data_IF_604991380943
#
_entry.id   IF_604991380943
#
_cell.length_a   1.000
_cell.length_b   1.000
_cell.length_c   1.000
_cell.angle_alpha   90.00
_cell.angle_beta   90.00
_cell.angle_gamma   90.00
#
_symmetry.space_group_name_H-M   'P 1'
#
loop_
_entity.id
_entity.type
_entity.pdbx_description
1 polymer ?
#
# COMPACT_ATOMS: atom_id res chain seq x y z
N UNK A 1 -4.01 25.53 14.52
CA UNK A 1 -4.05 24.93 13.24
C UNK A 1 -2.14 24.23 13.59
N UNK A 2 -2.12 23.11 12.60
CA UNK A 2 -1.38 22.51 12.35
C UNK A 2 -1.05 21.82 11.35
N UNK A 3 0.35 22.45 10.47
CA UNK A 3 0.40 22.06 9.36
C UNK A 3 1.06 20.61 8.91
N UNK A 4 0.76 19.64 7.89
CA UNK A 4 1.25 18.44 7.08
C UNK A 4 1.88 18.81 6.08
N UNK A 5 2.95 18.10 6.37
CA UNK A 5 3.66 18.15 4.56
C UNK A 5 3.74 17.12 4.55
N UNK A 6 3.72 16.33 3.05
CA UNK A 6 3.41 15.25 2.47
C UNK A 6 4.31 15.25 1.31
N UNK A 7 5.11 14.44 1.36
CA UNK A 7 5.87 13.89 0.34
C UNK A 7 5.25 12.76 -0.42
N UNK A 8 4.94 13.92 -1.82
CA UNK A 8 4.74 12.75 -2.91
C UNK A 8 2.80 13.38 -2.96
N UNK A 9 2.38 14.07 -4.30
CA UNK A 9 1.41 14.48 -4.11
C UNK A 9 0.13 13.25 -5.19
N UNK A 10 0.48 12.56 -4.99
CA UNK A 10 -0.23 11.51 -5.86
C UNK A 10 -1.65 11.53 -5.52
N UNK A 11 -2.71 10.10 -5.58
CA UNK A 11 -3.72 9.74 -5.06
C UNK A 11 -3.95 9.44 -3.39
N UNK A 12 -2.65 9.53 -2.66
CA UNK A 12 -2.83 8.90 -1.48
C UNK A 12 -2.53 10.46 -0.77
N UNK A 13 -1.51 11.09 -1.27
CA UNK A 13 -2.11 12.58 -0.79
C UNK A 13 -2.83 13.46 -0.56
N UNK A 14 -3.54 13.19 -2.00
CA UNK A 14 -5.05 13.68 -2.38
C UNK A 14 -5.77 13.59 -1.38
N UNK A 15 -6.35 12.09 -0.75
CA UNK A 15 -6.89 11.14 -0.35
C UNK A 15 -6.41 12.06 1.41
N UNK A 16 -5.23 11.80 2.20
CA UNK A 16 -4.58 12.30 3.05
C UNK A 16 -4.67 13.39 3.62
N UNK A 17 -4.83 14.55 2.30
CA UNK A 17 -5.31 15.79 2.84
C UNK A 17 -6.13 16.39 2.59
N UNK A 18 -7.80 15.50 1.70
CA UNK A 18 -9.12 15.44 2.28
C UNK A 18 -9.29 14.93 3.45
N UNK A 19 -8.73 13.96 4.20
CA UNK A 19 -9.20 13.30 5.31
C UNK A 19 -8.83 14.00 6.86
N UNK A 20 -7.51 14.67 6.23
CA UNK A 20 -6.69 15.65 7.40
C UNK A 20 -7.82 16.68 8.04
N UNK A 21 -8.72 17.47 6.85
CA UNK A 21 -9.14 18.63 7.09
C UNK A 21 -10.31 18.32 7.83
N UNK A 22 -11.17 17.08 8.04
CA UNK A 22 -12.36 16.87 8.46
C UNK A 22 -11.75 16.17 10.35
N UNK A 23 -10.56 16.14 10.53
CA UNK A 23 -10.45 16.08 12.18
C UNK A 23 -10.63 17.74 13.09
N UNK A 24 -10.93 17.21 13.97
CA UNK A 24 -11.24 18.16 14.93
C UNK A 24 -9.89 19.26 15.24
N UNK A 25 -9.04 19.02 15.33
CA UNK A 25 -7.60 20.15 14.93
C UNK A 25 -8.16 20.82 13.14
N UNK A 26 -7.54 21.72 13.31
CA UNK A 26 -7.46 22.44 11.68
C UNK A 26 -6.44 22.45 11.34
N UNK A 27 -6.32 21.97 10.69
CA UNK A 27 -4.91 21.01 9.51
C UNK A 27 -4.96 21.40 8.18
N UNK A 28 -4.13 22.00 8.20
CA UNK A 28 -3.16 22.79 6.41
C UNK A 28 -2.79 21.61 5.90
N UNK A 29 -2.51 21.73 4.97
CA UNK A 29 -1.63 20.35 4.15
C UNK A 29 -0.83 21.50 3.14
N UNK A 30 0.57 20.77 3.06
CA UNK A 30 1.27 21.25 1.73
C UNK A 30 1.47 20.34 1.58
N UNK A 31 1.65 19.83 -0.43
CA UNK A 31 2.46 18.52 -1.03
C UNK A 31 3.90 18.88 -2.00
N UNK A 32 4.91 18.37 -1.80
CA UNK A 32 5.74 18.43 -2.46
C UNK A 32 5.70 16.74 -3.74
N UNK A 33 5.33 17.53 -4.86
CA UNK A 33 5.73 16.46 -6.17
C UNK A 33 6.43 17.09 -7.47
N UNK A 34 7.47 16.22 -8.29
CA UNK A 34 7.71 16.78 -9.57
C UNK A 34 5.93 17.29 -10.46
N UNK A 35 5.11 16.64 -10.62
CA UNK A 35 4.59 16.63 -11.36
C UNK A 35 3.47 18.11 -10.72
N UNK A 36 3.49 19.25 -11.35
CA UNK A 36 2.76 20.45 -11.72
C UNK A 36 1.15 20.61 -11.65
N UNK A 37 0.57 19.22 -11.98
CA UNK A 37 -0.97 18.87 -11.86
C UNK A 37 -0.97 17.79 -10.56
N UNK A 38 0.55 17.45 -10.03
CA UNK A 38 -0.52 16.40 -9.08
C UNK A 38 -1.48 16.24 -8.47
N UNK A 39 -2.36 15.40 -8.22
CA UNK A 39 -3.65 15.39 -7.68
C UNK A 39 -3.57 15.78 -6.56
N UNK A 40 -2.77 15.81 -5.51
CA UNK A 40 -2.54 16.21 -4.13
C UNK A 40 -2.97 17.75 -3.95
N UNK A 41 -2.36 18.37 -5.17
CA UNK A 41 -2.49 19.86 -5.08
C UNK A 41 -4.44 20.65 -5.00
N UNK A 42 -4.88 19.73 -5.47
CA UNK A 42 -6.32 19.73 -5.54
C UNK A 42 -7.08 19.87 -4.34
N UNK A 43 -6.59 19.14 -3.44
CA UNK A 43 -6.80 19.10 -1.84
C UNK A 43 -5.95 20.30 -0.89
N UNK A 44 -4.82 20.28 -1.47
CA UNK A 44 -3.73 21.14 -0.59
C UNK A 44 -3.90 22.51 -0.60
N UNK A 45 -3.17 23.23 0.52
CA UNK A 45 -3.40 24.73 0.77
C UNK A 45 -2.04 25.04 0.12
N UNK A 46 -1.21 24.46 -0.16
CA UNK A 46 0.04 25.23 -0.41
C UNK A 46 0.81 23.85 -1.25
N UNK A 47 1.67 23.99 -2.41
CA UNK A 47 2.74 23.29 -2.96
C UNK A 47 3.97 23.68 -3.29
N UNK A 48 4.32 22.41 -3.16
CA UNK A 48 6.20 22.68 -3.81
C UNK A 48 5.95 21.54 -4.97
N UNK A 49 6.67 22.34 -5.92
CA UNK A 49 6.58 21.78 -7.45
C UNK A 49 7.96 21.34 -7.43
N UNK A 50 8.89 20.14 -7.22
CA UNK A 50 10.17 19.34 -6.45
C UNK A 50 10.88 17.63 -6.77
N UNK A 51 11.25 17.53 -7.41
CA UNK A 51 11.72 16.09 -6.73
C UNK A 51 12.10 15.61 -5.98
N UNK A 52 11.46 14.31 -5.48
CA UNK A 52 12.08 13.56 -4.08
C UNK A 52 13.59 13.45 -3.65
N UNK A 53 14.44 13.59 -4.82
CA UNK A 53 15.89 13.07 -4.62
C UNK A 53 16.50 14.57 -4.89
N UNK A 54 15.83 15.72 -4.67
CA UNK A 54 16.31 16.62 -3.91
C UNK A 54 15.99 17.55 -2.60
N UNK A 55 17.53 17.37 -1.85
CA UNK A 55 17.34 18.61 -0.46
C UNK A 55 17.03 19.04 -0.50
N UNK A 56 17.09 20.12 -1.02
CA UNK A 56 16.70 21.73 -0.87
C UNK A 56 15.09 21.71 -0.93
N UNK A 57 14.39 20.99 -1.35
CA UNK A 57 12.80 21.25 -2.18
C UNK A 57 12.44 20.05 -0.64
N UNK A 58 12.89 19.09 -0.17
CA UNK A 58 12.21 18.37 0.49
C UNK A 58 12.59 19.21 1.96
N UNK A 59 13.66 19.94 1.91
CA UNK A 59 13.84 20.88 3.17
C UNK A 59 12.93 22.15 3.52
N UNK A 60 12.73 22.59 2.09
CA UNK A 60 11.54 23.30 2.11
C UNK A 60 10.33 22.86 2.51
N UNK A 61 9.92 21.79 2.14
CA UNK A 61 8.47 21.02 2.51
C UNK A 61 9.04 21.36 4.27
N UNK A 62 9.63 20.46 4.80
CA UNK A 62 10.17 20.19 6.31
C UNK A 62 10.03 21.59 6.95
N UNK A 63 10.70 22.66 6.76
CA UNK A 63 10.59 24.31 7.07
C UNK A 63 9.77 24.72 7.12
N UNK A 64 8.21 24.38 6.27
CA UNK A 64 7.29 24.91 6.04
C UNK A 64 6.04 24.41 6.72
N UNK A 65 6.48 23.37 7.65
CA UNK A 65 5.49 21.90 7.91
C UNK A 65 5.59 22.07 9.36
N UNK A 66 4.53 21.61 10.53
CA UNK A 66 4.62 21.43 11.81
C UNK A 66 5.14 19.67 12.04
N UNK A 67 4.56 19.08 10.98
CA UNK A 67 4.60 17.39 10.76
C UNK A 67 4.87 17.37 9.71
N UNK A 68 5.99 16.21 9.02
CA UNK A 68 6.09 15.81 7.99
C UNK A 68 5.84 14.28 7.74
N UNK A 69 5.33 13.51 6.61
CA UNK A 69 4.83 12.19 6.25
C UNK A 69 5.33 11.44 4.54
N UNK A 70 5.35 11.32 3.97
CA UNK A 70 5.51 10.28 3.21
C UNK A 70 4.30 9.41 2.16
N UNK A 71 3.70 9.63 0.73
CA UNK A 71 2.65 8.82 0.50
C UNK A 71 3.77 8.09 -0.82
N UNK A 72 4.88 8.62 -0.79
CA UNK A 72 5.90 7.95 -1.82
C UNK A 72 6.87 6.79 -1.70
N UNK A 73 7.23 5.72 -1.81
CA UNK A 73 7.79 4.85 -1.01
C UNK A 73 9.63 4.99 -1.33
N UNK A 74 9.66 5.59 -2.59
CA UNK A 74 10.80 5.44 -2.84
C UNK A 74 11.56 7.35 -2.79
N UNK A 75 11.75 7.63 -1.45
CA UNK A 75 12.34 8.90 -0.81
C UNK A 75 13.60 8.65 -0.72
N UNK A 76 14.75 8.40 -1.03
CA UNK A 76 16.11 8.29 -0.80
C UNK A 76 16.28 8.22 0.84
N UNK A 77 17.16 7.62 0.92
CA UNK A 77 17.69 7.81 2.61
C UNK A 77 18.92 9.24 3.14
N UNK A 78 19.76 9.05 1.76
CA UNK A 78 20.49 10.04 2.24
C UNK A 78 19.77 11.66 2.34
N UNK A 79 18.47 11.41 1.82
CA UNK A 79 17.80 13.15 1.99
C UNK A 79 17.27 12.76 3.49
N UNK A 80 16.10 11.79 3.57
CA UNK A 80 15.50 11.61 4.56
C UNK A 80 15.97 11.73 5.86
N UNK A 81 16.77 10.53 6.34
CA UNK A 81 17.26 10.34 7.38
C UNK A 81 18.21 11.86 8.23
N UNK A 82 19.21 12.60 7.37
CA UNK A 82 19.22 14.16 8.05
C UNK A 82 18.00 14.58 8.64
N UNK A 83 17.03 14.76 7.73
CA UNK A 83 15.57 15.20 7.95
C UNK A 83 15.15 15.33 9.46
N UNK A 84 15.17 13.41 9.74
CA UNK A 84 14.10 13.09 11.13
C UNK A 84 14.85 13.48 11.77
N UNK A 85 16.10 14.38 12.35
CA UNK A 85 16.84 14.81 13.30
C UNK A 85 17.11 16.32 13.31
N UNK A 86 16.29 16.71 13.00
CA UNK A 86 15.75 18.17 12.61
C UNK A 86 14.72 18.69 12.64
N UNK A 87 13.18 17.49 11.81
CA UNK A 87 12.12 17.95 11.85
C UNK A 87 11.60 16.88 12.08
N UNK A 88 10.37 16.79 12.29
CA UNK A 88 9.37 15.70 13.23
C UNK A 88 9.03 15.39 11.83
N UNK A 89 9.20 14.14 11.75
CA UNK A 89 8.74 13.13 10.74
C UNK A 89 8.95 11.80 11.66
N UNK A 90 7.54 11.58 11.77
CA UNK A 90 7.02 10.71 13.02
C UNK A 90 7.18 9.29 12.78
N UNK A 91 6.90 9.03 11.59
CA UNK A 91 6.99 7.33 10.88
C UNK A 91 8.58 7.16 10.90
N UNK A 92 9.81 8.07 11.07
CA UNK A 92 11.31 8.23 10.62
C UNK A 92 11.35 7.52 8.87
N UNK A 93 12.63 7.10 9.11
CA UNK A 93 13.05 6.12 7.50
C UNK A 93 13.00 4.86 7.64
N UNK A 94 13.42 4.16 9.04
CA UNK A 94 13.28 2.91 9.38
C UNK A 94 12.49 2.34 8.13
N UNK A 95 11.14 2.33 8.25
CA UNK A 95 9.95 1.23 7.85
C UNK A 95 9.95 1.50 5.73
N UNK A 96 10.39 2.77 5.68
CA UNK A 96 10.92 3.44 3.94
C UNK A 96 12.41 2.13 3.81
N UNK A 97 13.53 2.40 4.65
CA UNK A 97 14.14 1.25 4.00
C UNK A 97 13.87 0.11 4.77
N UNK A 98 13.64 -0.40 5.36
CA UNK A 98 13.31 -2.02 5.32
C UNK A 98 12.10 -2.24 4.07
N UNK A 99 11.27 -1.13 3.57
CA UNK A 99 10.17 -1.76 2.63
C UNK A 99 10.62 -1.99 0.96
N UNK A 100 12.10 -0.69 1.08
CA UNK A 100 12.66 -0.51 -0.20
C UNK A 100 13.11 -1.58 -0.96
N UNK A 101 13.69 -2.33 -0.20
CA UNK A 101 14.11 -3.90 -0.76
C UNK A 101 13.72 -5.41 -0.39
N UNK A 102 13.32 -5.89 -1.27
CA UNK A 102 12.20 -7.13 -1.09
C UNK A 102 13.19 -7.96 -0.32
N UNK A 103 14.79 -8.16 -0.33
CA UNK A 103 15.59 -9.23 0.32
C UNK A 103 15.73 -8.29 2.25
N UNK A 104 15.33 -7.46 2.23
CA UNK A 104 15.65 -6.91 3.58
C UNK A 104 14.01 -6.93 4.37
N UNK A 105 13.00 -6.58 3.30
CA UNK A 105 12.06 -6.66 4.08
C UNK A 105 11.74 -8.12 4.51
N UNK A 106 12.14 -8.93 3.67
CA UNK A 106 11.35 -10.45 4.08
C UNK A 106 12.60 -11.03 5.24
N UNK A 107 13.71 -10.36 4.99
CA UNK A 107 14.49 -10.74 6.38
C UNK A 107 13.98 -9.79 7.38
N UNK A 108 13.82 -9.10 7.48
CA UNK A 108 13.00 -8.40 8.72
C UNK A 108 12.16 -8.68 9.13
N UNK A 109 10.85 -9.43 8.04
CA UNK A 109 9.39 -10.00 8.25
C UNK A 109 10.20 -11.31 8.86
N UNK A 110 10.97 -12.01 8.67
CA UNK A 110 10.77 -13.60 9.28
C UNK A 110 11.48 -13.09 10.88
N UNK A 111 12.90 -12.17 10.83
CA UNK A 111 13.59 -12.12 12.01
C UNK A 111 12.50 -11.46 13.46
N UNK A 112 11.20 -10.75 12.80
CA UNK A 112 10.13 -10.85 13.87
C UNK A 112 9.05 -11.54 13.72
N UNK A 113 9.42 -12.73 13.39
CA UNK A 113 8.10 -14.01 13.63
C UNK A 113 7.01 -13.68 12.19
N UNK A 114 7.15 -13.26 11.40
CA UNK A 114 6.90 -13.61 10.26
C UNK A 114 7.07 -14.59 9.55
N UNK A 115 5.86 -15.15 9.03
CA UNK A 115 6.30 -16.81 8.08
C UNK A 115 6.27 -16.07 6.58
N UNK A 116 7.27 -16.48 5.86
CA UNK A 116 7.70 -15.57 4.62
C UNK A 116 8.18 -16.76 3.57
N UNK A 117 7.80 -17.15 2.03
CA UNK A 117 8.23 -17.74 1.36
C UNK A 117 9.64 -17.90 1.73
N UNK A 118 9.92 -18.91 1.54
CA UNK A 118 11.91 -19.31 1.05
C UNK A 118 12.40 -18.88 -0.16
N UNK A 119 13.31 -18.34 0.26
CA UNK A 119 14.19 -16.87 -0.44
C UNK A 119 15.52 -16.90 -0.52
N UNK A 120 16.15 -16.89 -1.56
CA UNK A 120 17.59 -16.25 -1.62
C UNK A 120 17.60 -15.03 -2.43
N UNK A 121 19.10 -14.34 -2.24
CA UNK A 121 19.56 -13.59 -2.96
C UNK A 121 20.14 -13.47 -4.07
N UNK A 122 19.54 -13.01 -5.29
CA UNK A 122 20.19 -13.84 -6.79
C UNK A 122 21.18 -12.02 -7.44
N UNK A 123 22.12 -12.27 -7.69
CA UNK A 123 22.81 -11.09 -8.15
C UNK A 123 23.28 -11.18 -9.65
N UNK A 124 23.39 -12.60 -10.10
CA UNK A 124 23.85 -13.27 -11.57
C UNK A 124 22.99 -14.63 -12.07
N UNK A 125 23.18 -15.12 -12.75
CA UNK A 125 22.59 -16.32 -13.63
C UNK A 125 23.68 -17.47 -12.72
N UNK A 126 24.74 -17.52 -12.24
CA UNK A 126 25.16 -18.38 -11.52
C UNK A 126 24.37 -18.60 -10.23
N UNK A 127 23.95 -17.33 -9.68
CA UNK A 127 23.13 -17.33 -7.99
C UNK A 127 22.18 -18.08 -8.19
N UNK A 128 21.63 -17.27 -9.51
CA UNK A 128 19.88 -18.27 -9.76
C UNK A 128 19.40 -19.28 -9.93
N UNK A 129 20.93 -20.38 -10.36
CA UNK A 129 20.81 -21.59 -10.90
C UNK A 129 21.10 -22.26 -9.23
N UNK A 130 22.36 -21.74 -8.71
CA UNK A 130 22.20 -22.19 -7.32
C UNK A 130 21.32 -22.07 -6.74
N UNK A 131 20.30 -20.75 -6.36
CA UNK A 131 18.97 -21.18 -5.67
C UNK A 131 17.79 -21.45 -5.82
N UNK A 132 18.13 -21.92 -7.69
CA UNK A 132 16.90 -22.60 -7.95
C UNK A 132 17.08 -23.94 -7.50
N UNK A 133 18.41 -24.44 -7.46
CA UNK A 133 19.21 -26.09 -7.10
C UNK A 133 18.51 -26.34 -5.66
N UNK A 134 18.50 -25.49 -4.75
CA UNK A 134 17.87 -25.55 -4.02
C UNK A 134 16.56 -25.18 -3.15
N UNK A 135 16.02 -24.16 -3.81
CA UNK A 135 14.51 -24.01 -3.65
C UNK A 135 13.44 -25.07 -4.56
N UNK A 136 13.80 -25.24 -5.78
CA UNK A 136 13.15 -26.03 -6.41
C UNK A 136 12.02 -25.13 -7.37
N UNK A 137 11.42 -25.64 -8.23
CA UNK A 137 10.37 -24.89 -9.24
C UNK A 137 8.79 -25.48 -8.56
N UNK A 138 8.00 -24.52 -8.85
CA UNK A 138 8.06 -23.43 -9.36
C UNK A 138 8.37 -22.37 -8.16
N UNK A 139 8.81 -21.56 -8.83
CA UNK A 139 9.80 -20.22 -8.56
C UNK A 139 9.56 -19.02 -8.50
N UNK A 140 9.53 -17.71 -7.86
CA UNK A 140 9.27 -16.37 -8.55
C UNK A 140 10.38 -15.97 -8.40
N UNK A 141 11.16 -14.98 -9.53
CA UNK A 141 12.06 -13.90 -9.25
C UNK A 141 11.36 -12.43 -9.15
N UNK A 142 12.23 -12.11 -8.56
CA UNK A 142 11.72 -10.36 -8.56
C UNK A 142 12.82 -9.83 -8.28
N UNK A 143 12.71 -8.50 -9.12
CA UNK A 143 13.64 -7.57 -9.08
C UNK A 143 14.05 -7.08 -7.05
N UNK A 144 14.87 -6.24 -6.37
CA UNK A 144 14.94 -6.27 -5.45
C UNK A 144 14.30 -4.74 -4.83
N UNK A 145 14.48 -4.29 -5.95
CA UNK A 145 14.10 -2.80 -5.75
C UNK A 145 12.94 -2.28 -6.97
N UNK A 146 12.91 -1.42 -6.52
CA UNK A 146 11.68 -0.49 -7.68
C UNK A 146 10.91 -1.48 -8.41
N UNK A 147 10.39 -2.72 -8.07
CA UNK A 147 9.34 -3.57 -8.37
C UNK A 147 7.68 -2.74 -7.73
N UNK A 148 6.58 -3.09 -8.77
CA UNK A 148 5.64 -2.45 -8.26
C UNK A 148 4.09 -3.07 -9.31
N UNK A 149 2.87 -3.22 -8.91
CA UNK A 149 2.14 -3.99 -9.49
C UNK A 149 2.14 -4.87 -10.59
N UNK A 150 3.13 -5.70 -10.36
CA UNK A 150 3.52 -7.39 -11.04
C UNK A 150 4.46 -6.89 -12.05
N UNK A 151 5.15 -5.78 -11.92
CA UNK A 151 6.49 -5.21 -13.09
C UNK A 151 7.55 -5.80 -12.25
N UNK A 152 8.74 -6.18 -13.00
CA UNK A 152 9.99 -6.88 -12.57
C UNK A 152 9.88 -8.25 -11.70
N UNK A 153 9.17 -8.70 -12.11
CA UNK A 153 8.63 -10.14 -11.55
C UNK A 153 8.79 -11.16 -12.88
N UNK A 154 9.11 -12.26 -12.61
CA UNK A 154 8.64 -13.56 -13.74
C UNK A 154 9.14 -14.59 -12.65
N UNK A 155 7.39 -15.53 -12.90
CA UNK A 155 7.31 -16.93 -12.37
C UNK A 155 7.89 -18.10 -13.40
N UNK A 156 8.97 -18.81 -12.40
CA UNK A 156 9.68 -20.06 -13.11
C UNK A 156 8.85 -21.43 -12.89
N UNK A 157 8.25 -21.64 -14.01
CA UNK A 157 7.33 -23.36 -13.42
C UNK A 157 8.52 -24.33 -13.94
N UNK A 158 9.66 -23.89 -14.95
CA UNK A 158 10.12 -24.89 -14.97
C UNK A 158 11.78 -24.78 -15.66
N UNK A 159 12.78 -25.33 -16.45
CA UNK A 159 14.09 -24.65 -16.01
C UNK A 159 13.92 -24.23 -17.39
N UNK A 160 13.08 -24.32 -18.87
CA UNK A 160 12.61 -23.50 -20.12
C UNK A 160 12.52 -22.00 -19.80
N UNK A 161 12.00 -21.82 -18.55
CA UNK A 161 11.52 -20.28 -18.41
C UNK A 161 12.08 -19.60 -18.06
N UNK A 162 13.79 -19.58 -17.40
CA UNK A 162 14.82 -19.49 -16.95
C UNK A 162 15.21 -18.13 -18.04
N UNK A 163 15.62 -18.50 -19.59
CA UNK A 163 16.16 -17.46 -20.14
C UNK A 163 15.04 -16.10 -20.38
N UNK A 164 13.75 -16.60 -20.48
CA UNK A 164 13.34 -15.38 -20.03
C UNK A 164 13.36 -14.43 -19.18
N UNK A 165 13.94 -15.27 -18.01
CA UNK A 165 14.12 -13.97 -16.90
C UNK A 165 15.70 -13.17 -16.63
N UNK A 166 16.50 -13.71 -17.45
CA UNK A 166 17.45 -13.50 -17.75
C UNK A 166 17.93 -11.44 -17.57
N UNK A 167 16.60 -11.26 -18.09
CA UNK A 167 16.93 -10.10 -18.71
C UNK A 167 16.69 -8.80 -17.54
N UNK A 168 16.23 -9.59 -15.93
CA UNK A 168 15.78 -9.20 -14.49
C UNK A 168 17.38 -9.18 -13.93
N UNK A 169 18.12 -9.95 -14.85
CA UNK A 169 19.34 -9.89 -13.86
C UNK A 169 20.23 -8.71 -14.26
N UNK A 170 19.56 -7.98 -14.79
CA UNK A 170 20.57 -6.62 -14.68
C UNK A 170 20.53 -5.72 -14.21
N UNK A 171 19.89 -6.31 -12.57
CA UNK A 171 19.57 -5.44 -11.46
C UNK A 171 19.72 -6.51 -10.37
N UNK A 172 19.97 -6.30 -8.87
CA UNK A 172 19.71 -7.30 -8.21
C UNK A 172 18.44 -7.82 -7.91
N UNK A 173 18.47 -9.24 -7.50
CA UNK A 173 17.25 -10.18 -7.27
C UNK A 173 16.84 -10.68 -5.94
N UNK A 174 15.49 -11.20 -6.12
CA UNK A 174 15.37 -12.44 -5.16
C UNK A 174 14.82 -13.28 -5.94
N UNK A 175 15.04 -14.56 -5.39
CA UNK A 175 14.00 -15.74 -5.83
C UNK A 175 13.30 -16.12 -4.53
N UNK A 176 12.19 -16.29 -4.88
CA UNK A 176 11.44 -16.98 -3.66
C UNK A 176 10.48 -17.97 -4.38
N UNK A 177 10.37 -18.84 -3.38
CA UNK A 177 9.51 -20.18 -3.64
C UNK A 177 7.72 -19.49 -4.15
N UNK A 178 7.25 -20.17 -4.51
CA UNK A 178 5.81 -19.93 -5.62
C UNK A 178 5.00 -21.03 -4.35
N UNK A 179 4.26 -19.50 -3.64
CA UNK A 179 2.91 -19.97 -2.73
C UNK A 179 1.84 -20.46 -3.83
N UNK A 180 1.35 -21.61 -3.80
CA UNK A 180 -0.02 -21.38 -4.16
C UNK A 180 -1.13 -21.32 -3.62
N UNK A 181 -1.48 -20.02 -3.39
CA UNK A 181 -2.25 -20.02 -2.26
C UNK A 181 -3.66 -19.78 -2.49
N UNK A 182 -4.64 -20.15 -1.75
CA UNK A 182 -5.82 -19.73 -1.31
C UNK A 182 -6.32 -18.87 -1.85
N UNK A 183 -6.32 -18.05 -1.25
CA UNK A 183 -6.24 -16.53 -1.19
C UNK A 183 -5.28 -14.96 -0.99
N UNK A 184 -5.34 -14.20 -1.45
CA UNK A 184 -4.60 -12.93 -1.02
C UNK A 184 -5.36 -12.28 -0.21
N UNK A 185 -4.90 -11.50 1.30
CA UNK A 185 -5.34 -10.52 1.94
C UNK A 185 -3.91 -9.83 2.66
N UNK A 186 -4.89 -8.71 3.19
CA UNK A 186 -4.08 -7.17 3.46
C UNK A 186 -4.54 -6.82 5.29
N UNK A 187 -3.92 -6.54 5.40
CA UNK A 187 -4.43 -5.74 6.74
C UNK A 187 -3.47 -4.24 6.80
N UNK A 188 -4.42 -3.27 7.09
CA UNK A 188 -3.83 -1.89 7.36
C UNK A 188 -3.84 -1.67 8.46
N UNK A 189 -2.87 -0.86 9.11
CA UNK A 189 -2.89 -0.78 10.48
C UNK A 189 -1.78 0.78 11.01
N UNK A 190 -2.30 1.53 11.77
CA UNK A 190 -2.09 2.39 12.37
C UNK A 190 -1.39 2.52 14.15
N UNK A 191 0.09 2.59 14.27
CA UNK A 191 0.89 3.16 15.46
C UNK A 191 0.54 4.45 16.05
N UNK A 192 0.54 4.58 17.54
CA UNK A 192 1.06 5.04 18.50
C UNK A 192 2.03 5.07 19.36
N UNK A 193 3.01 5.72 20.21
CA UNK A 193 3.35 4.63 21.54
C UNK A 193 2.71 4.12 22.25
N UNK A 194 0.93 4.49 22.11
CA UNK A 194 0.59 3.89 23.16
C UNK A 194 -0.24 2.32 22.77
N UNK A 195 -0.87 2.71 21.41
CA UNK A 195 -1.20 1.30 21.03
C UNK A 195 -0.64 1.30 19.81
N UNK A 196 -1.45 -0.01 18.86
CA UNK A 196 -1.79 -0.39 17.60
C UNK A 196 -3.13 -0.37 17.08
N UNK A 197 -4.02 0.24 16.44
CA UNK A 197 -5.20 0.09 15.70
C UNK A 197 -4.98 -0.56 14.25
N UNK A 198 -6.12 -1.64 14.12
CA UNK A 198 -6.08 -2.26 12.79
C UNK A 198 -7.33 -2.35 12.16
N UNK A 199 -7.58 -2.17 10.53
CA UNK A 199 -8.57 -2.14 10.20
C UNK A 199 -9.09 -3.87 9.85
N UNK A 200 -9.99 -4.24 9.68
CA UNK A 200 -11.01 -5.09 9.10
C UNK A 200 -9.90 -5.84 7.84
N UNK A 201 -9.60 -7.53 7.73
CA UNK A 201 -8.44 -7.84 6.90
C UNK A 201 -9.68 -7.58 5.78
N UNK A 202 -9.16 -7.38 4.43
CA UNK A 202 -9.52 -7.74 3.42
C UNK A 202 -8.88 -9.04 2.37
N UNK A 203 -10.36 -9.69 1.73
CA UNK A 203 -9.53 -10.52 0.77
C UNK A 203 -9.80 -9.94 -0.70
N UNK A 204 -7.99 -9.72 -0.89
CA UNK A 204 -7.68 -9.03 -2.26
C UNK A 204 -7.70 -9.82 -3.24
N UNK A 205 -8.30 -9.36 -4.76
CA UNK A 205 -7.81 -10.58 -5.74
C UNK A 205 -7.43 -9.37 -6.90
N UNK A 206 -6.31 -9.74 -7.31
CA UNK A 206 -5.37 -9.23 -8.40
C UNK A 206 -5.48 -9.68 -9.72
N UNK A 207 -5.42 -8.94 -10.29
CA UNK A 207 -5.90 -9.40 -12.16
C UNK A 207 -4.34 -8.44 -12.50
N UNK A 208 -3.51 -9.76 -13.82
CA UNK A 208 -2.58 -9.03 -13.86
C UNK A 208 -1.23 -8.31 -12.97
N UNK A 209 -1.33 -8.79 -12.04
CA UNK A 209 -0.41 -8.06 -10.96
C UNK A 209 -0.62 -6.68 -10.11
N UNK A 210 -2.29 -6.44 -10.48
CA UNK A 210 -2.86 -4.87 -10.48
C UNK A 210 -4.20 -5.07 -9.25
N UNK A 211 -4.57 -4.72 -8.63
CA UNK A 211 -5.62 -5.16 -7.31
C UNK A 211 -6.77 -4.27 -7.97
N UNK A 212 -7.47 -5.51 -8.10
CA UNK A 212 -9.15 -5.60 -8.98
C UNK A 212 -9.82 -5.13 -8.11
N UNK A 213 -10.19 -6.13 -7.55
CA UNK A 213 -11.19 -6.12 -6.20
C UNK A 213 -9.94 -6.45 -4.64
N UNK A 214 -10.80 -5.62 -3.42
CA UNK A 214 -10.97 -6.06 -1.95
C UNK A 214 -12.24 -6.09 -1.69
N UNK A 215 -12.35 -7.37 -0.85
CA UNK A 215 -14.06 -7.52 -0.26
C UNK A 215 -13.43 -7.45 1.10
N UNK A 216 -14.60 -7.06 1.64
CA UNK A 216 -14.44 -7.21 3.89
C UNK A 216 -15.97 -7.30 3.90
N UNK A 217 -15.97 -7.96 4.96
CA UNK A 217 -14.50 -8.54 5.43
C UNK A 217 -14.35 -9.68 4.33
N UNK A 218 -13.30 -10.14 4.68
CA UNK A 218 -12.36 -11.18 3.92
C UNK A 218 -13.36 -12.69 3.61
N UNK A 219 -14.38 -12.49 4.31
CA UNK A 219 -15.01 -14.15 4.22
C UNK A 219 -14.50 -15.82 4.37
N UNK A 220 -13.62 -15.87 5.24
CA UNK A 220 -12.62 -16.87 5.50
C UNK A 220 -12.36 -17.07 6.98
N UNK A 221 -12.02 -18.25 7.33
CA UNK A 221 -11.66 -18.99 8.38
C UNK A 221 -11.50 -17.42 9.41
N UNK A 222 -12.35 -17.43 10.62
CA UNK A 222 -11.81 -16.39 10.97
C UNK A 222 -10.58 -16.46 12.14
N UNK A 223 -10.54 -18.08 12.19
CA UNK A 223 -9.22 -17.93 13.60
C UNK A 223 -7.79 -17.82 12.75
N UNK A 224 -7.12 -17.80 11.14
CA UNK A 224 -6.95 -17.66 10.23
C UNK A 224 -6.33 -16.09 10.57
N UNK A 225 -7.49 -15.44 10.06
CA UNK A 225 -7.92 -13.87 10.30
C UNK A 225 -7.02 -13.03 11.52
N UNK A 226 -7.91 -13.84 12.62
CA UNK A 226 -7.52 -13.16 13.89
C UNK A 226 -5.84 -13.98 14.07
N UNK A 227 -5.38 -14.56 13.83
CA UNK A 227 -3.98 -15.04 14.01
C UNK A 227 -2.90 -14.15 13.04
N UNK A 228 -3.34 -13.46 11.73
CA UNK A 228 -3.05 -12.30 11.13
C UNK A 228 -2.83 -11.30 11.33
N UNK A 229 -3.97 -10.58 12.12
CA UNK A 229 -3.85 -9.67 12.79
C UNK A 229 -2.91 -9.41 13.75
N UNK A 230 -3.10 -10.50 14.88
CA UNK A 230 -2.28 -10.59 16.12
C UNK A 230 -0.69 -10.51 15.54
N UNK A 231 -0.06 -11.49 14.44
CA UNK A 231 1.16 -11.18 14.05
C UNK A 231 1.52 -10.11 13.34
N UNK A 232 0.15 -9.36 13.00
CA UNK A 232 0.56 -8.01 12.03
C UNK A 232 1.09 -7.11 13.24
N UNK A 233 0.22 -6.79 14.51
CA UNK A 233 0.06 -5.98 15.17
C UNK A 233 1.51 -6.52 15.78
N UNK A 234 1.95 -7.61 16.54
CA UNK A 234 3.46 -7.96 16.90
C UNK A 234 4.70 -7.47 15.66
N UNK A 235 4.49 -7.80 14.79
CA UNK A 235 5.75 -7.50 13.89
C UNK A 235 5.84 -5.80 13.87
N UNK A 236 4.57 -4.97 13.71
CA UNK A 236 5.01 -3.97 13.96
C UNK A 236 5.28 -3.16 15.38
N UNK A 237 4.67 -3.92 16.45
CA UNK A 237 5.63 -3.32 18.06
C UNK A 237 6.93 -4.01 17.88
N UNK A 238 7.14 -4.81 17.71
CA UNK A 238 8.85 -5.29 17.51
C UNK A 238 9.69 -4.72 16.78
N UNK A 239 9.20 -3.64 15.58
CA UNK A 239 9.79 -3.60 14.75
C UNK A 239 10.04 -1.95 15.43
N UNK A 240 9.31 -1.75 16.12
CA UNK A 240 9.53 -0.16 16.85
C UNK A 240 8.45 0.44 15.83
N UNK A 241 8.08 0.62 14.77
CA UNK A 241 7.06 1.11 13.64
C UNK A 241 6.15 1.94 14.46
N UNK A 242 6.34 3.56 13.81
CA UNK A 242 5.16 4.29 13.97
C UNK A 242 4.21 5.22 12.69
N UNK A 243 3.00 5.43 12.89
CA UNK A 243 2.20 5.84 11.99
C UNK A 243 1.68 4.61 11.10
N UNK A 244 1.64 5.02 9.44
CA UNK A 244 0.72 3.55 8.90
C UNK A 244 1.65 3.03 8.81
N UNK A 245 0.47 1.34 8.33
CA UNK A 245 1.60 0.48 7.46
C UNK A 245 0.95 -0.60 7.71
N UNK A 246 0.61 -1.41 5.69
CA UNK A 246 -0.28 -1.96 5.14
C UNK A 246 0.90 -3.32 5.14
N UNK A 247 0.53 -4.49 5.71
CA UNK A 247 0.81 -6.13 4.77
C UNK A 247 0.07 -6.22 3.74
N UNK A 248 0.71 -6.98 3.24
CA UNK A 248 -0.14 -7.77 2.19
C UNK A 248 0.62 -9.10 2.41
N UNK A 249 -0.79 -10.77 2.10
CA UNK A 249 0.01 -11.81 2.63
C UNK A 249 -0.62 -12.82 1.79
N UNK A 250 -0.27 -13.82 1.33
CA UNK A 250 -0.61 -15.26 0.64
C UNK A 250 -0.88 -16.14 1.65
N UNK A 251 -2.19 -16.39 1.93
CA UNK A 251 -2.83 -17.76 2.24
C UNK A 251 -3.19 -19.06 2.07
N UNK A 252 -2.62 -20.01 2.31
CA UNK A 252 -2.97 -21.23 1.75
C UNK A 252 -2.63 -22.55 3.09
N UNK A 253 -3.94 -23.10 2.92
CA UNK A 253 -4.64 -24.14 4.35
C UNK A 253 -4.10 -23.65 5.60
N UNK A 254 -4.77 -22.54 6.14
CA UNK A 254 -4.80 -22.24 7.29
C UNK A 254 -2.74 -21.37 7.81
N UNK A 255 -2.41 -21.33 6.35
CA UNK A 255 -0.84 -21.11 6.68
C UNK A 255 -0.88 -19.72 5.81
N UNK A 256 0.12 -18.10 6.87
CA UNK A 256 -0.13 -17.47 6.29
C UNK A 256 1.89 -17.24 6.25
N UNK A 257 1.73 -16.50 4.96
CA UNK A 257 3.27 -16.41 4.04
C UNK A 257 2.84 -14.58 4.05
N UNK A 258 3.64 -13.79 4.65
CA UNK A 258 4.07 -12.48 4.17
C UNK A 258 4.62 -12.01 2.85
N UNK A 259 3.53 -11.11 2.12
CA UNK A 259 4.37 -10.84 0.96
C UNK A 259 5.15 -9.73 0.79
N UNK A 260 4.63 -8.26 0.62
CA UNK A 260 5.52 -7.35 0.87
C UNK A 260 4.64 -6.29 2.02
N UNK A 261 5.13 -5.24 2.26
CA UNK A 261 4.87 -4.26 3.41
C UNK A 261 4.68 -3.17 2.86
N UNK A 262 4.15 -2.03 2.78
CA UNK A 262 3.95 -0.38 2.58
C UNK A 262 4.03 0.51 3.66
N UNK A 263 5.08 1.00 3.76
CA UNK A 263 4.71 2.23 5.27
C UNK A 263 4.09 3.56 4.95
N UNK A 264 2.95 3.68 4.04
CA UNK A 264 2.44 4.36 3.53
C UNK A 264 0.48 3.73 3.40
N UNK A 265 -0.62 4.72 3.43
CA UNK A 265 -1.35 4.45 2.84
C UNK A 265 -1.28 3.89 1.64
N UNK A 266 -2.38 2.47 1.78
CA UNK A 266 -2.68 1.39 0.99
C UNK A 266 -3.95 1.08 0.13
N UNK A 267 -3.45 0.98 -1.49
CA UNK A 267 -5.22 0.93 -2.04
C UNK A 267 -5.98 -0.64 -1.63
N UNK A 268 -5.10 -1.18 -1.06
CA UNK A 268 -6.19 -2.28 -0.20
C UNK A 268 -7.23 -1.36 0.92
N UNK A 269 -6.72 -0.82 0.97
CA UNK A 269 -7.29 0.05 2.18
C UNK A 269 -8.48 1.35 2.11
N UNK A 270 -8.88 1.39 0.35
CA UNK A 270 -9.18 2.27 -0.04
C UNK A 270 -10.40 2.72 0.68
N UNK A 271 -11.20 1.11 0.83
CA UNK A 271 -12.67 1.24 1.01
C UNK A 271 -12.98 1.68 2.65
N UNK A 272 -12.09 1.64 2.75
CA UNK A 272 -12.03 2.36 4.62
C UNK A 272 -12.69 3.60 4.83
N UNK A 273 -12.43 4.53 3.45
CA UNK A 273 -13.20 5.66 3.82
C UNK A 273 -14.59 5.61 4.09
N UNK A 274 -15.56 4.84 3.45
CA UNK A 274 -16.98 4.16 3.48
C UNK A 274 -17.03 3.33 4.52
N UNK A 275 -16.56 2.25 4.49
CA UNK A 275 -16.70 0.94 5.01
C UNK A 275 -16.45 1.02 6.18
N UNK A 276 -15.72 2.16 6.86
CA UNK A 276 -15.35 2.03 8.43
C UNK A 276 -15.99 3.10 9.01
N UNK A 277 -16.01 2.96 10.59
CA UNK A 277 -16.25 4.16 11.82
C UNK A 277 -15.33 5.11 11.67
N UNK A 278 -13.84 5.08 11.06
CA UNK A 278 -12.39 5.79 10.30
C UNK A 278 -12.28 5.32 9.62
N UNK A 279 -11.02 5.82 8.89
CA UNK A 279 -10.29 5.69 7.72
C UNK A 279 -8.77 5.48 7.63
N UNK A 280 -7.75 4.96 6.66
CA UNK A 280 -6.58 4.66 7.23
C UNK A 280 -6.13 5.85 6.65
N UNK A 281 -6.48 7.07 6.09
CA UNK A 281 -5.98 8.01 5.94
C UNK A 281 -6.43 9.24 7.34
N UNK A 282 -7.21 9.37 7.85
CA UNK A 282 -7.75 9.85 8.55
C UNK A 282 -7.35 9.83 10.55
N UNK A 283 -7.10 8.05 10.74
CA UNK A 283 -5.83 7.97 11.22
C UNK A 283 -4.61 8.09 11.19
N UNK A 284 -3.73 7.95 10.30
CA UNK A 284 -2.41 8.87 9.85
C UNK A 284 -2.66 9.94 10.10
N UNK A 285 -3.36 10.68 10.13
CA UNK A 285 -3.68 12.30 10.07
C UNK A 285 -3.89 12.32 11.61
N UNK A 286 -4.58 11.78 12.52
CA UNK A 286 -4.48 11.95 13.47
C UNK A 286 -3.31 11.44 14.40
N UNK A 287 -2.04 10.98 14.14
CA UNK A 287 -1.12 10.29 14.46
C UNK A 287 -0.15 11.37 14.45
N UNK A 288 -0.42 11.88 13.06
CA UNK A 288 0.85 13.07 12.47
C UNK A 288 0.07 14.27 13.35
N UNK A 289 -1.22 14.61 13.75
CA UNK A 289 -1.22 16.09 14.98
C UNK A 289 -1.26 15.51 16.36
N UNK A 290 -1.18 14.79 16.42
CA UNK A 290 -1.58 14.16 17.82
C UNK A 290 -2.24 13.78 19.28
N UNK A 291 -3.42 14.00 17.93
CA UNK A 291 -4.70 12.96 18.66
C UNK A 291 -5.14 11.62 18.61
N UNK A 292 -5.57 10.98 19.66
CA UNK A 292 -5.78 9.82 19.96
C UNK A 292 -6.33 8.94 18.47
N UNK A 293 -5.75 7.60 18.15
CA UNK A 293 -6.13 6.49 17.20
C UNK A 293 -7.50 6.38 18.17
N UNK A 294 -8.52 5.75 16.63
CA UNK A 294 -9.56 5.45 16.89
C UNK A 294 -9.73 3.97 16.13
N UNK A 295 -10.07 3.04 17.30
CA UNK A 295 -10.53 1.81 16.87
C UNK A 295 -11.25 1.66 15.24
N UNK A 296 -10.63 1.12 14.42
CA UNK A 296 -11.84 1.45 12.93
C UNK A 296 -12.93 -0.25 13.12
N UNK A 297 -14.20 0.20 13.17
CA UNK A 297 -15.54 -1.16 12.59
C UNK A 297 -15.75 -0.73 11.51
N UNK A 298 -15.61 -2.35 11.28
CA UNK A 298 -16.38 -1.78 9.72
C UNK A 298 -18.26 -1.92 9.75
N UNK A 299 -18.53 -0.98 9.14
CA UNK A 299 -19.67 -0.48 9.34
C UNK A 299 -21.19 -1.08 8.91
N UNK A 300 -20.71 -2.06 7.35
CA UNK A 300 -21.42 -2.90 6.19
C UNK A 300 -20.17 -3.71 5.81
N UNK A 301 -20.75 -5.31 5.27
CA UNK A 301 -19.85 -5.85 4.20
C UNK A 301 -19.59 -4.75 3.22
N UNK A 302 -18.50 -4.88 2.85
CA UNK A 302 -17.69 -3.93 1.93
C UNK A 302 -16.69 -4.29 0.61
N UNK A 303 -17.05 -3.89 -0.52
CA UNK A 303 -16.87 -4.24 -1.49
C UNK A 303 -16.04 -2.79 -2.63
N UNK A 304 -14.49 -3.21 -2.48
CA UNK A 304 -14.07 -2.39 -3.29
C UNK A 304 -13.50 -2.81 -4.81
N UNK A 305 -13.66 -1.86 -5.56
CA UNK A 305 -12.90 -2.11 -7.06
C UNK A 305 -12.16 -1.10 -7.39
N UNK A 306 -11.18 -1.23 -7.97
CA UNK A 306 -10.30 -0.37 -8.54
C UNK A 306 -10.59 -0.30 -10.17
N UNK A 307 -10.75 1.46 -10.19
CA UNK A 307 -10.49 1.78 -11.63
C UNK A 307 -9.43 2.34 -12.49
N UNK A 308 -8.87 1.36 -13.10
CA UNK A 308 -8.21 1.18 -14.33
C UNK A 308 -8.45 2.53 -15.63
N UNK A 309 -7.25 2.61 -16.48
CA UNK A 309 -7.52 3.88 -17.45
C UNK A 309 -8.85 3.04 -18.34
N UNK A 310 -8.55 1.92 -18.85
CA UNK A 310 -9.71 1.11 -19.64
C UNK A 310 -11.44 1.25 -18.81
N UNK A 311 -11.59 1.18 -17.43
CA UNK A 311 -12.78 1.79 -16.57
C UNK A 311 -13.26 2.68 -16.39
N UNK A 312 -12.51 3.86 -16.87
CA UNK A 312 -12.82 5.54 -16.80
C UNK A 312 -13.84 5.48 -16.84
N UNK A 313 -14.43 5.08 -17.97
CA UNK A 313 -15.66 5.73 -18.65
C UNK A 313 -16.70 5.19 -18.15
N UNK A 314 -16.76 3.92 -17.13
CA UNK A 314 -17.80 3.30 -16.91
C UNK A 314 -17.68 3.63 -15.31
N UNK A 315 -16.82 4.19 -14.47
CA UNK A 315 -16.64 4.74 -13.55
C UNK A 315 -17.05 6.38 -13.43
N UNK A 316 -17.21 6.78 -14.43
CA UNK A 316 -17.95 8.40 -14.20
C UNK A 316 -19.16 8.10 -15.15
N UNK A 317 -19.45 7.23 -15.68
CA UNK A 317 -21.13 6.89 -15.82
C UNK A 317 -21.96 6.86 -14.17
N UNK A 318 -20.82 5.44 -13.59
CA UNK A 318 -22.07 5.56 -12.32
C UNK A 318 -21.48 6.67 -11.28
N UNK A 319 -20.79 7.76 -11.22
CA UNK A 319 -20.55 8.57 -10.84
C UNK A 319 -21.43 9.65 -11.16
N UNK A 320 -22.45 9.59 -11.79
CA UNK A 320 -23.49 10.95 -11.93
C UNK A 320 -25.12 9.77 -11.83
N UNK A 321 -24.81 8.37 -11.58
CA UNK A 321 -25.87 7.62 -11.69
C UNK A 321 -26.46 7.11 -10.30
N UNK A 322 -27.14 8.22 -9.35
CA UNK A 322 -27.46 7.71 -8.18
C UNK A 322 -27.77 6.64 -7.61
N UNK A 323 -26.80 5.88 -7.23
CA UNK A 323 -26.69 4.24 -6.01
C UNK A 323 -26.26 4.12 -4.41
N UNK A 324 -27.68 3.77 -3.62
CA UNK A 324 -27.38 3.56 -2.56
C UNK A 324 -26.24 2.84 -2.60
N UNK A 325 -25.07 3.81 -1.21
CA UNK A 325 -24.35 3.04 -0.99
C UNK A 325 -23.16 2.84 -1.76
N UNK A 326 -22.87 3.48 -2.75
CA UNK A 326 -21.38 3.51 -4.00
C UNK A 326 -21.17 4.57 -3.89
N UNK A 327 -20.14 4.62 -3.75
CA UNK A 327 -19.28 5.70 -3.92
C UNK A 327 -18.02 5.86 -4.53
N UNK A 328 -17.92 6.90 -5.47
CA UNK A 328 -16.70 7.04 -6.67
C UNK A 328 -15.73 7.74 -6.41
N UNK A 329 -14.41 7.48 -6.06
CA UNK A 329 -13.62 8.56 -5.65
C UNK A 329 -12.64 8.46 -7.32
N UNK A 330 -12.34 9.57 -8.27
CA UNK A 330 -12.01 9.81 -9.27
C UNK A 330 -10.43 10.59 -8.84
N UNK A 331 -9.63 10.53 -9.20
CA UNK A 331 -8.07 10.88 -8.57
C UNK A 331 -7.57 11.94 -9.43
N UNK A 332 -8.22 12.20 -10.34
CA UNK A 332 -8.10 13.50 -10.93
C UNK A 332 -7.12 13.88 -11.72
N UNK A 333 -6.20 12.81 -12.12
CA UNK A 333 -4.89 12.43 -13.14
C UNK A 333 -5.51 12.74 -14.46
N UNK A 334 -4.33 13.99 -14.86
CA UNK A 334 -4.47 14.26 -16.51
C UNK A 334 -4.70 13.31 -17.80
N UNK A 335 -3.82 12.38 -17.39
CA UNK A 335 -3.66 11.47 -18.53
C UNK A 335 -4.09 10.13 -17.87
N UNK A 336 -5.16 9.52 -19.10
CA UNK A 336 -5.90 8.32 -18.73
C UNK A 336 -5.24 6.94 -19.83
N UNK A 337 -4.31 6.26 -19.07
CA UNK A 337 -3.34 5.08 -19.77
C UNK A 337 -4.08 3.62 -19.54
N UNK A 338 -3.96 2.68 -19.83
CA UNK A 338 -4.44 0.63 -19.83
C UNK A 338 -3.92 0.60 -18.29
N UNK A 339 -3.97 -0.14 -17.69
CA UNK A 339 -3.74 -0.26 -16.16
C UNK A 339 -3.42 1.01 -15.38
N UNK A 340 -3.44 1.90 -15.48
CA UNK A 340 -3.32 2.97 -14.78
C UNK A 340 -4.40 3.36 -13.63
N UNK A 341 -3.89 3.47 -12.25
CA UNK A 341 -4.79 3.41 -11.11
C UNK A 341 -5.88 5.11 -11.38
N UNK A 342 -6.75 4.95 -11.85
CA UNK A 342 -7.70 6.36 -11.98
C UNK A 342 -8.66 6.53 -11.12
N UNK A 343 -8.92 5.59 -10.07
CA UNK A 343 -9.88 5.94 -8.95
C UNK A 343 -10.21 4.63 -8.10
N UNK A 344 -11.47 4.74 -7.51
CA UNK A 344 -12.32 3.56 -7.08
C UNK A 344 -13.22 3.58 -6.68
N UNK A 345 -13.78 2.50 -6.81
CA UNK A 345 -15.32 2.89 -6.04
C UNK A 345 -15.27 1.90 -4.84
N UNK A 346 -16.21 2.38 -3.77
CA UNK A 346 -16.81 1.02 -2.48
C UNK A 346 -17.96 1.11 -2.51
N UNK A 347 -18.17 -0.02 -2.54
CA UNK A 347 -19.70 -0.45 -2.24
C UNK A 347 -20.15 -0.90 -0.80
N UNK A 348 -20.96 -0.07 0.24
CA UNK A 348 -20.69 -0.43 1.31
C UNK A 348 -22.50 -0.83 1.33
N UNK A 349 -22.42 -2.55 2.66
CA UNK A 349 -23.88 -2.89 2.11
C UNK A 349 -23.64 -3.86 0.91
N UNK A 350 -22.73 -4.13 0.50
CA UNK A 350 -22.55 -5.56 -0.69
C UNK A 350 -21.27 -6.46 -0.06
N UNK A 351 -21.63 -7.73 -0.33
CA UNK A 351 -20.94 -8.55 -0.22
C UNK A 351 -20.58 -9.46 -1.77
N UNK A 352 -19.51 -10.36 -1.55
CA UNK A 352 -18.85 -10.55 -3.19
C UNK A 352 -19.94 -11.60 -3.94
N UNK A 353 -21.02 -12.16 -3.59
CA UNK A 353 -22.08 -12.82 -4.36
C UNK A 353 -23.02 -11.75 -4.86
N UNK A 354 -23.29 -10.48 -3.75
CA UNK A 354 -24.24 -9.46 -4.39
C UNK A 354 -23.40 -8.38 -5.92
N UNK A 355 -21.95 -8.96 -5.28
CA UNK A 355 -21.38 -7.62 -6.53
C UNK A 355 -21.54 -8.34 -7.49
N UNK A 356 -20.39 -9.65 -7.67
CA UNK A 356 -20.56 -10.37 -8.82
C UNK A 356 -21.78 -10.76 -9.61
N UNK A 357 -23.30 -10.96 -8.94
CA UNK A 357 -24.42 -10.75 -9.60
C UNK A 357 -24.83 -9.27 -10.26
N UNK A 358 -24.38 -8.47 -9.49
CA UNK A 358 -24.79 -6.65 -9.67
C UNK A 358 -24.06 -5.84 -11.16
N UNK A 359 -22.97 -6.19 -9.99
CA UNK A 359 -21.89 -4.96 -11.06
C UNK A 359 -20.43 -5.98 -11.74
N UNK A 360 -19.96 -7.01 -11.56
CA UNK A 360 -19.06 -7.35 -12.02
C UNK A 360 -18.84 -7.60 -14.09
N UNK A 361 -20.16 -7.49 -14.53
CA UNK A 361 -20.14 -7.52 -15.60
C UNK A 361 -20.29 -5.96 -16.45
N UNK A 362 -20.14 -4.98 -15.46
CA UNK A 362 -19.92 -3.89 -15.92
C UNK A 362 -18.45 -3.15 -15.91
N UNK A 363 -18.24 -3.72 -15.79
CA UNK A 363 -16.45 -3.70 -15.39
C UNK A 363 -15.55 -4.84 -16.19
N UNK A 364 -16.01 -5.35 -17.35
CA UNK A 364 -15.38 -6.32 -18.43
C UNK A 364 -14.77 -5.99 -19.60
#
# INVERSE_FOLDING_TARGET
MKTIGIIGGGQLGLMLAEQAKRLATEVRCIALDPAADAPAFAACDDRIVGRFDDPAAVEELCRRSDVVTYEFENVPGEILIPLCDRYRIPQGYRPLYDSQDRLREKQNARDHGLQTPEFRAVDDEQSLRRAIAELGFPAVLKTRTLGYDGHGQQVLRTESDLEQALPLLAVPCILETFVPFDFEASIVMVADDRQVVSFPIGRNVHRDGILDLCFVPAGRDAEVLERMRVQSEGFMRACGYRGILAIEYFVRGGDIYFNEMAPRPHNSGHWTIEGCTTNQFRELARYLVGEPLQTPELVAPTVMKNILGQDLEMARRVAVEPHDGVYVHLYGKSESRPKRKMGHITFVGMDAATYDREWAERFV
#
